data_IF_176994233070
#
_entry.id   IF_176994233070
#
_cell.length_a   1.000
_cell.length_b   1.000
_cell.length_c   1.000
_cell.angle_alpha   90.00
_cell.angle_beta   90.00
_cell.angle_gamma   90.00
#
_symmetry.space_group_name_H-M   'P 1'
#
loop_
_entity.id
_entity.type
_entity.pdbx_description
1 polymer ?
#
# COMPACT_ATOMS: atom_id res chain seq x y z
N UNK A 1 -19.47 -53.39 23.18
CA UNK A 1 -20.21 -52.57 22.66
C UNK A 1 -19.94 -50.72 23.37
N UNK A 2 -20.71 -50.57 25.01
CA UNK A 2 -20.46 -49.65 25.19
C UNK A 2 -18.99 -48.67 25.87
N UNK A 3 -18.27 -49.51 25.70
CA UNK A 3 -16.62 -48.95 25.61
C UNK A 3 -16.07 -48.32 24.65
N UNK A 4 -16.97 -49.02 23.02
CA UNK A 4 -16.22 -48.27 22.23
C UNK A 4 -17.03 -47.11 21.58
N UNK A 5 -18.29 -47.06 21.91
CA UNK A 5 -19.20 -46.02 21.51
C UNK A 5 -18.58 -44.65 22.66
N UNK A 6 -18.46 -45.18 23.73
CA UNK A 6 -17.93 -43.63 24.35
C UNK A 6 -16.01 -43.10 23.94
N UNK A 7 -15.44 -44.20 23.24
CA UNK A 7 -14.25 -43.57 23.06
C UNK A 7 -14.24 -42.78 21.31
N UNK A 8 -15.55 -43.09 20.84
CA UNK A 8 -16.02 -42.30 19.18
C UNK A 8 -16.31 -41.25 19.61
N UNK A 9 -17.23 -40.92 21.06
CA UNK A 9 -17.62 -39.50 21.77
C UNK A 9 -16.61 -38.74 21.40
N UNK A 10 -15.42 -39.26 22.36
CA UNK A 10 -14.56 -38.69 22.93
C UNK A 10 -13.56 -37.94 21.67
N UNK A 11 -13.64 -38.85 20.93
CA UNK A 11 -12.88 -38.23 19.72
C UNK A 11 -13.42 -37.69 19.24
N UNK A 12 -15.09 -37.60 18.62
CA UNK A 12 -15.38 -36.50 17.73
C UNK A 12 -15.62 -35.01 18.40
N UNK A 13 -15.75 -35.27 19.74
CA UNK A 13 -15.26 -34.04 20.82
C UNK A 13 -13.51 -33.22 20.87
N UNK A 14 -12.93 -34.20 20.67
CA UNK A 14 -11.59 -33.66 20.55
C UNK A 14 -11.37 -32.67 18.74
N UNK A 15 -12.37 -33.60 18.37
CA UNK A 15 -12.21 -32.63 16.43
C UNK A 15 -12.77 -32.10 16.34
N UNK A 16 -13.97 -31.94 17.28
CA UNK A 16 -14.72 -30.59 17.27
C UNK A 16 -14.02 -29.83 17.79
N UNK A 17 -13.59 -29.71 18.78
CA UNK A 17 -12.91 -28.94 19.96
C UNK A 17 -11.30 -28.04 19.13
N UNK A 18 -10.71 -28.73 18.50
CA UNK A 18 -9.49 -29.00 17.96
C UNK A 18 -10.20 -27.77 16.26
N UNK A 19 -11.16 -27.93 16.04
CA UNK A 19 -11.64 -27.59 14.42
C UNK A 19 -12.06 -25.86 15.10
N UNK A 20 -12.74 -26.02 16.40
CA UNK A 20 -13.30 -24.77 16.92
C UNK A 20 -12.04 -23.78 17.21
N UNK A 21 -10.98 -24.36 18.02
CA UNK A 21 -9.94 -24.06 18.25
C UNK A 21 -9.26 -23.12 16.97
N UNK A 22 -9.10 -23.79 15.87
CA UNK A 22 -8.08 -23.66 14.67
C UNK A 22 -9.08 -22.19 14.47
N UNK A 23 -10.24 -22.15 13.84
CA UNK A 23 -11.10 -21.30 13.83
C UNK A 23 -11.09 -19.62 14.32
N UNK A 24 -11.18 -20.34 15.63
CA UNK A 24 -10.81 -19.27 16.78
C UNK A 24 -9.58 -18.42 16.60
N UNK A 25 -8.33 -19.17 16.37
CA UNK A 25 -6.60 -18.55 15.90
C UNK A 25 -7.15 -17.91 14.60
N UNK A 26 -7.74 -18.49 13.53
CA UNK A 26 -7.57 -18.14 12.06
C UNK A 26 -8.49 -16.80 12.14
N UNK A 27 -9.55 -16.63 12.99
CA UNK A 27 -9.99 -15.23 13.20
C UNK A 27 -9.59 -14.30 13.74
N UNK A 28 -9.02 -15.00 15.09
CA UNK A 28 -8.13 -13.87 15.75
C UNK A 28 -7.31 -13.22 14.91
N UNK A 29 -6.38 -14.07 14.28
CA UNK A 29 -5.01 -13.88 13.32
C UNK A 29 -5.62 -12.77 12.03
N UNK A 30 -6.87 -13.37 11.57
CA UNK A 30 -7.21 -12.12 10.32
C UNK A 30 -7.48 -10.84 11.51
N UNK A 31 -8.08 -10.39 12.03
CA UNK A 31 -8.61 -9.36 12.87
C UNK A 31 -6.92 -8.74 13.33
N UNK A 32 -5.94 -9.51 13.51
CA UNK A 32 -4.94 -8.62 14.16
C UNK A 32 -4.23 -8.14 12.70
N UNK A 33 -4.22 -9.05 11.60
CA UNK A 33 -3.85 -8.79 10.31
C UNK A 33 -4.04 -7.16 9.49
N UNK A 34 -5.39 -7.41 10.02
CA UNK A 34 -6.09 -5.98 9.16
C UNK A 34 -5.84 -4.71 10.20
N UNK A 35 -5.88 -4.85 11.64
CA UNK A 35 -5.64 -3.76 12.48
C UNK A 35 -4.32 -3.44 11.99
N UNK A 36 -3.23 -4.41 11.83
CA UNK A 36 -2.25 -3.95 11.71
C UNK A 36 -1.68 -3.09 10.08
N UNK A 37 -2.51 -3.74 9.19
CA UNK A 37 -2.41 -3.14 7.95
C UNK A 37 -3.09 -1.41 8.08
N UNK A 38 -4.12 -1.19 8.58
CA UNK A 38 -4.86 -0.04 8.71
C UNK A 38 -4.19 1.24 9.33
N UNK A 39 -3.27 0.19 10.83
CA UNK A 39 -2.47 1.43 11.33
C UNK A 39 -0.95 1.70 10.49
N UNK A 40 -0.68 0.88 9.76
CA UNK A 40 0.58 0.98 8.65
C UNK A 40 0.29 2.11 7.50
N UNK A 41 -1.09 1.91 7.23
CA UNK A 41 -2.42 2.64 6.01
C UNK A 41 -1.89 4.40 6.49
N UNK A 42 -2.55 4.01 7.94
CA UNK A 42 -2.79 5.32 8.25
C UNK A 42 -1.73 6.41 8.90
N UNK A 43 -0.21 5.69 8.49
CA UNK A 43 1.14 7.01 8.64
C UNK A 43 1.67 6.73 7.47
N UNK A 44 1.01 6.04 6.07
CA UNK A 44 1.85 6.58 5.05
C UNK A 44 1.00 7.27 3.94
N UNK A 45 1.54 7.76 2.88
CA UNK A 45 0.75 8.26 1.83
C UNK A 45 1.38 7.92 0.36
N UNK A 46 0.64 7.33 -0.79
CA UNK A 46 1.43 6.93 -0.92
C UNK A 46 0.88 7.68 -2.81
N UNK A 47 1.99 7.12 -3.75
CA UNK A 47 2.28 7.94 -4.99
C UNK A 47 1.56 6.86 -5.84
N UNK A 48 0.55 7.20 -6.79
CA UNK A 48 0.23 6.05 -7.96
C UNK A 48 0.25 6.53 -9.40
N UNK A 49 0.65 6.56 -10.42
CA UNK A 49 0.99 7.32 -11.21
C UNK A 49 0.20 6.49 -12.60
N UNK A 50 -0.84 7.09 -13.28
CA UNK A 50 -1.08 6.05 -14.64
C UNK A 50 -0.55 6.45 -15.81
N UNK A 51 -0.60 5.79 -16.63
CA UNK A 51 -0.19 6.24 -18.08
C UNK A 51 -1.37 6.52 -18.87
N UNK A 52 -1.39 7.26 -20.24
CA UNK A 52 -2.38 7.35 -21.03
C UNK A 52 -2.62 5.87 -21.54
N UNK A 53 -1.61 4.94 -22.25
CA UNK A 53 -1.74 3.66 -22.57
C UNK A 53 -0.69 2.70 -22.12
N UNK A 54 -0.68 1.71 -22.61
CA UNK A 54 1.28 0.67 -22.68
C UNK A 54 1.65 0.83 -23.64
N UNK A 55 1.84 1.20 -24.85
CA UNK A 55 2.63 1.93 -25.02
C UNK A 55 4.07 2.35 -24.64
N UNK A 56 5.25 2.19 -25.83
CA UNK A 56 6.72 2.32 -24.68
C UNK A 56 6.58 3.42 -24.74
N UNK A 57 6.67 4.09 -25.44
CA UNK A 57 6.17 6.43 -25.02
C UNK A 57 5.50 6.91 -24.00
N UNK A 58 4.16 6.05 -24.29
CA UNK A 58 3.23 6.63 -22.64
C UNK A 58 4.18 6.23 -21.43
N UNK A 59 4.43 4.89 -21.49
CA UNK A 59 4.85 4.09 -20.39
C UNK A 59 6.61 5.15 -20.24
N UNK A 60 7.14 5.42 -20.82
CA UNK A 60 8.49 6.49 -21.00
C UNK A 60 8.09 8.05 -20.31
N UNK A 61 7.28 8.35 -21.15
CA UNK A 61 6.59 9.58 -20.57
C UNK A 61 5.73 9.91 -19.00
N UNK A 62 5.40 8.40 -18.74
CA UNK A 62 4.87 8.02 -16.86
C UNK A 62 6.21 7.99 -16.10
N UNK A 63 7.80 7.68 -16.57
CA UNK A 63 8.29 7.97 -15.92
C UNK A 63 8.72 9.37 -15.87
N UNK A 64 8.88 10.25 -16.53
CA UNK A 64 9.17 11.73 -16.73
C UNK A 64 8.35 12.08 -15.62
N UNK A 65 7.02 12.15 -15.84
CA UNK A 65 6.13 12.43 -15.10
C UNK A 65 6.61 12.65 -13.35
N UNK A 66 6.49 11.12 -13.09
CA UNK A 66 6.93 10.46 -12.07
C UNK A 66 7.82 11.18 -11.10
N UNK A 67 9.18 11.41 -11.86
CA UNK A 67 10.25 11.73 -11.41
C UNK A 67 9.71 13.41 -10.79
N UNK A 68 8.83 13.95 -12.24
CA UNK A 68 8.58 15.83 -11.56
C UNK A 68 7.98 15.73 -10.54
N UNK A 69 7.06 14.95 -10.23
CA UNK A 69 5.85 14.66 -9.22
C UNK A 69 6.94 14.36 -7.71
N UNK A 70 7.72 13.18 -8.04
CA UNK A 70 8.10 12.92 -7.03
C UNK A 70 9.34 13.83 -6.28
N UNK A 71 10.15 14.27 -6.89
CA UNK A 71 10.75 16.05 -6.72
C UNK A 71 10.32 16.92 -5.40
N UNK A 72 9.22 17.09 -6.67
CA UNK A 72 7.94 18.32 -6.41
C UNK A 72 7.46 17.67 -4.70
N UNK A 73 7.12 16.69 -5.02
CA UNK A 73 6.52 16.30 -3.36
C UNK A 73 7.17 16.07 -2.05
N UNK A 74 8.48 15.76 -2.52
CA UNK A 74 9.71 15.16 -1.86
C UNK A 74 9.39 17.00 -0.97
N UNK A 75 10.00 18.30 -1.97
CA UNK A 75 9.73 19.08 -1.14
C UNK A 75 8.75 19.74 -0.54
N UNK A 76 7.59 19.72 -0.43
CA UNK A 76 6.25 19.71 0.19
C UNK A 76 6.51 19.54 1.31
N UNK A 77 6.47 17.98 1.24
CA UNK A 77 6.70 16.74 2.56
C UNK A 77 7.94 17.50 3.49
N UNK A 78 8.99 17.79 3.14
CA UNK A 78 9.65 18.12 3.94
C UNK A 78 9.39 18.87 5.42
N UNK A 79 8.55 19.52 5.24
CA UNK A 79 8.02 19.93 7.03
C UNK A 79 7.34 19.25 7.34
N UNK A 80 7.15 18.25 6.75
CA UNK A 80 5.89 16.97 7.17
C UNK A 80 6.44 16.20 8.60
N UNK A 81 5.45 16.56 9.53
CA UNK A 81 6.38 15.37 11.03
C UNK A 81 4.95 14.52 10.90
N UNK A 82 4.05 14.04 10.55
CA UNK A 82 3.36 12.69 10.47
C UNK A 82 2.26 12.62 8.90
N UNK A 83 1.52 11.84 8.56
CA UNK A 83 0.94 11.95 7.54
C UNK A 83 -0.22 12.73 7.59
N UNK A 84 -1.07 13.30 8.90
CA UNK A 84 -1.70 14.30 8.73
C UNK A 84 -1.30 15.37 8.10
N UNK A 85 -0.27 15.71 9.22
CA UNK A 85 0.79 17.29 8.05
C UNK A 85 0.53 16.94 6.94
N UNK A 86 1.61 15.82 6.49
CA UNK A 86 1.69 15.44 4.89
C UNK A 86 0.64 15.54 3.74
N UNK A 87 -0.68 14.99 4.70
CA UNK A 87 -2.24 14.91 3.94
C UNK A 87 -2.21 16.64 3.59
N UNK A 88 -2.28 17.44 4.60
CA UNK A 88 -2.75 19.10 4.72
C UNK A 88 -2.00 19.49 3.57
N UNK A 89 -0.87 19.04 3.73
CA UNK A 89 0.26 20.15 2.78
C UNK A 89 -0.12 19.41 1.15
N UNK A 90 -0.37 18.51 1.05
CA UNK A 90 -0.48 17.54 -0.48
C UNK A 90 -2.07 18.38 -0.94
N UNK A 91 -2.98 18.47 -0.22
CA UNK A 91 -4.09 18.99 -0.70
C UNK A 91 -4.06 20.67 -0.59
N UNK A 92 -3.22 21.41 0.22
CA UNK A 92 -2.93 22.84 -0.45
C UNK A 92 -2.31 23.26 -1.69
N UNK A 93 -1.48 21.87 -2.50
CA UNK A 93 -0.54 21.77 -3.20
C UNK A 93 -0.72 21.02 -4.77
N UNK A 94 -2.34 20.57 -4.31
CA UNK A 94 -2.71 19.48 -5.59
C UNK A 94 -2.97 20.46 -6.91
N UNK A 95 -3.30 22.18 -7.19
CA UNK A 95 -3.08 22.77 -8.31
C UNK A 95 -1.91 22.58 -8.47
N UNK A 96 -1.16 22.77 -8.21
CA UNK A 96 0.71 22.66 -8.68
C UNK A 96 1.31 21.38 -8.74
N UNK A 97 0.43 20.39 -8.12
CA UNK A 97 1.00 19.16 -8.25
C UNK A 97 0.27 18.46 -9.80
N UNK A 98 -0.98 19.01 -9.88
CA UNK A 98 -1.17 18.64 -11.29
C UNK A 98 -1.04 19.68 -12.68
N UNK A 99 -0.16 20.64 -12.17
CA UNK A 99 0.07 21.81 -13.16
C UNK A 99 1.46 21.50 -13.83
N UNK A 100 2.06 21.04 -13.04
CA UNK A 100 3.75 20.57 -12.84
C UNK A 100 4.04 19.16 -13.93
N UNK A 101 2.97 18.24 -13.56
CA UNK A 101 3.24 16.68 -14.57
C UNK A 101 2.48 17.16 -16.12
N UNK A 102 1.30 18.24 -15.81
CA UNK A 102 0.81 19.03 -17.17
C UNK A 102 2.34 19.51 -17.77
N UNK A 103 2.89 20.58 -17.28
CA UNK A 103 3.84 21.00 -18.10
C UNK A 103 4.71 20.00 -18.81
N UNK A 104 5.40 18.87 -17.96
CA UNK A 104 6.05 17.86 -18.35
C UNK A 104 5.54 17.33 -19.64
N UNK A 105 4.48 16.96 -19.64
CA UNK A 105 3.43 16.02 -20.90
C UNK A 105 3.67 17.07 -21.72
N UNK A 106 3.57 18.03 -21.78
CA UNK A 106 3.47 19.28 -22.92
C UNK A 106 5.14 19.54 -23.79
N UNK A 107 5.83 19.44 -22.15
CA UNK A 107 7.29 19.93 -22.91
C UNK A 107 8.18 18.27 -23.59
N UNK A 108 7.51 17.40 -23.98
CA UNK A 108 7.67 16.28 -24.41
C UNK A 108 6.70 15.86 -25.59
N UNK A 109 5.85 16.80 -25.99
CA UNK A 109 5.32 16.69 -27.09
C UNK A 109 4.25 16.39 -27.31
N UNK A 110 3.35 15.88 -26.33
CA UNK A 110 2.22 15.26 -25.82
C UNK A 110 1.21 16.15 -25.87
N UNK A 111 -0.18 16.37 -25.85
CA UNK A 111 -1.40 16.55 -25.03
C UNK A 111 -2.51 16.26 -24.39
N UNK A 112 -1.87 15.42 -23.55
CA UNK A 112 -2.63 14.84 -22.62
C UNK A 112 -3.19 15.39 -21.59
N UNK A 113 -3.71 15.62 -21.11
CA UNK A 113 -4.92 16.22 -19.84
C UNK A 113 -4.20 15.29 -18.53
N UNK A 114 -3.47 16.24 -17.70
CA UNK A 114 -3.02 15.52 -16.33
C UNK A 114 -3.78 15.83 -15.30
N UNK A 115 -4.67 14.90 -14.24
CA UNK A 115 -5.06 15.12 -13.21
C UNK A 115 -4.70 14.60 -12.10
N UNK A 116 -4.66 15.92 -11.12
CA UNK A 116 -3.87 15.13 -9.89
C UNK A 116 -5.14 15.15 -8.68
N UNK A 117 -5.71 13.94 -7.91
CA UNK A 117 -6.60 13.17 -6.66
C UNK A 117 -5.54 12.87 -5.87
N UNK A 118 -6.26 13.62 -4.33
CA UNK A 118 -5.66 13.05 -3.18
C UNK A 118 -7.00 12.49 -2.74
N UNK A 119 -7.18 11.02 -2.89
CA UNK A 119 -8.07 10.10 -2.18
C UNK A 119 -7.70 8.64 -1.43
N UNK A 120 -8.38 8.01 -1.08
CA UNK A 120 -8.32 6.86 -0.34
C UNK A 120 -8.60 5.65 -1.84
N UNK A 121 -7.38 4.82 -1.74
CA UNK A 121 -7.35 4.14 -3.49
C UNK A 121 -6.67 3.06 -2.40
N UNK A 122 -7.03 1.65 -3.43
CA UNK A 122 -7.06 0.48 -3.61
C UNK A 122 -5.43 -0.24 -3.81
N UNK A 123 -4.61 -0.82 -3.20
CA UNK A 123 -3.72 -1.07 -3.64
C UNK A 123 -3.13 -2.73 -3.28
N UNK A 124 -2.67 -3.25 -4.24
CA UNK A 124 -2.33 -4.98 -4.16
C UNK A 124 -1.00 -4.41 -3.39
N UNK A 125 -0.88 -5.92 -2.72
CA UNK A 125 0.86 -5.88 -1.81
C UNK A 125 1.95 -5.55 -3.07
N UNK A 126 2.65 -4.64 -2.72
CA UNK A 126 3.75 -4.20 -3.26
C UNK A 126 4.85 -4.26 -2.69
N UNK A 127 5.82 -5.20 -3.17
CA UNK A 127 7.58 -5.29 -2.79
C UNK A 127 8.32 -4.28 -3.88
N UNK A 128 9.40 -3.24 -2.50
CA UNK A 128 10.20 -2.02 -3.09
C UNK A 128 11.78 -2.97 -2.85
N UNK A 129 12.53 -2.28 -3.33
CA UNK A 129 13.92 -2.65 -3.00
C UNK A 129 14.09 -1.89 -1.26
N UNK A 130 14.30 -2.86 -0.62
CA UNK A 130 14.34 -3.23 0.80
C UNK A 130 13.41 -2.65 1.64
N UNK A 131 12.18 -2.71 1.40
CA UNK A 131 10.60 -2.92 1.89
C UNK A 131 9.53 -3.23 1.08
N UNK A 132 8.40 -3.72 1.75
CA UNK A 132 6.78 -3.87 0.97
C UNK A 132 6.20 -3.49 2.01
N UNK A 133 4.88 -3.22 1.25
CA UNK A 133 3.78 -2.69 1.95
C UNK A 133 2.48 -3.80 1.41
N UNK A 134 1.36 -4.40 2.28
CA UNK A 134 0.14 -4.98 2.29
C UNK A 134 -0.71 -4.60 1.04
N UNK A 135 -1.46 -5.45 0.79
CA UNK A 135 -2.82 -4.69 0.33
C UNK A 135 -3.56 -3.90 1.52
N UNK A 136 -4.56 -3.00 0.50
CA UNK A 136 -5.52 -2.35 1.24
C UNK A 136 -5.60 -1.01 0.54
N UNK A 137 -6.51 -0.19 1.41
CA UNK A 137 -6.92 1.08 1.43
C UNK A 137 -5.65 2.11 1.73
N UNK A 138 -4.80 3.12 1.44
CA UNK A 138 -4.29 3.99 0.97
C UNK A 138 -4.77 5.24 1.00
N UNK A 139 -4.33 6.62 1.80
CA UNK A 139 -4.35 7.41 1.16
C UNK A 139 -3.59 7.79 0.00
N UNK A 140 -3.98 7.89 -1.36
CA UNK A 140 -2.70 8.03 -2.66
C UNK A 140 -3.05 9.43 -2.97
N UNK A 141 -1.48 10.17 -3.30
CA UNK A 141 -1.45 11.45 -4.19
C UNK A 141 -1.60 10.36 -5.41
N UNK A 142 -2.77 10.89 -6.53
CA UNK A 142 -2.93 9.53 -7.84
C UNK A 142 -3.01 10.84 -9.11
N UNK A 143 -1.99 10.50 -10.01
CA UNK A 143 -1.62 11.21 -11.30
C UNK A 143 -1.97 10.64 -12.05
N UNK A 144 -2.93 10.81 -12.90
CA UNK A 144 -4.07 10.22 -14.14
C UNK A 144 -3.49 10.68 -15.46
N UNK A 145 -2.73 10.56 -16.14
CA UNK A 145 -2.32 10.93 -18.06
C UNK A 145 -3.42 10.41 -18.79
N UNK A 146 -3.50 11.58 -19.88
CA UNK A 146 -4.78 10.74 -20.49
C UNK A 146 -6.10 10.05 -20.32
N UNK A 147 -5.81 9.37 -20.71
CA UNK A 147 -6.97 8.22 -20.37
C UNK A 147 -7.17 7.38 -19.08
N UNK A 148 -5.55 7.17 -18.32
CA UNK A 148 -5.80 6.36 -17.68
C UNK A 148 -5.32 5.16 -17.71
N UNK A 149 -5.40 4.74 -18.70
CA UNK A 149 -5.86 3.06 -19.49
C UNK A 149 -4.31 2.09 -19.41
N UNK A 150 -2.99 2.90 -19.30
CA UNK A 150 -1.95 1.91 -18.83
C UNK A 150 -1.49 1.58 -17.54
N UNK A 151 -0.47 1.01 -17.41
CA UNK A 151 0.37 0.45 -16.00
C UNK A 151 0.71 1.03 -15.03
N UNK A 152 0.45 1.36 -13.95
CA UNK A 152 0.39 1.50 -12.92
C UNK A 152 1.79 1.61 -12.53
N UNK A 153 2.17 2.55 -11.80
CA UNK A 153 3.48 2.93 -11.12
C UNK A 153 3.16 3.37 -9.39
N UNK A 154 3.58 2.76 -8.74
CA UNK A 154 3.15 2.86 -7.86
C UNK A 154 4.19 2.98 -6.22
N UNK A 155 4.51 4.01 -5.40
CA UNK A 155 5.34 4.17 -4.43
C UNK A 155 5.14 4.96 -3.00
N UNK A 156 5.97 5.02 -2.33
CA UNK A 156 5.28 6.07 -1.13
C UNK A 156 5.98 7.50 -1.10
N UNK A 157 5.31 8.67 -0.78
CA UNK A 157 5.70 9.67 -0.99
C UNK A 157 6.05 10.67 0.39
N UNK A 158 4.89 10.18 1.51
CA UNK A 158 5.55 10.12 3.20
C UNK A 158 5.13 8.72 3.85
N UNK A 159 6.29 8.31 4.32
CA UNK A 159 7.80 8.81 4.72
C UNK A 159 8.30 8.63 3.14
N UNK A 160 9.50 9.29 2.65
CA UNK A 160 9.87 9.25 1.54
C UNK A 160 10.98 8.17 1.08
N UNK A 161 9.92 7.13 1.27
CA UNK A 161 10.75 5.68 0.67
C UNK A 161 11.60 5.72 -0.41
N UNK A 162 10.49 5.89 -1.41
CA UNK A 162 10.68 5.81 -2.77
C UNK A 162 11.66 6.62 -3.47
N UNK A 163 12.65 7.54 -2.71
CA UNK A 163 13.22 8.39 -3.21
C UNK A 163 14.54 8.02 -3.59
N UNK A 164 16.12 8.61 -3.76
CA UNK A 164 17.22 8.01 -3.94
C UNK A 164 17.74 8.73 -2.29
N UNK A 165 16.78 9.79 -1.99
CA UNK A 165 17.74 9.77 -0.48
C UNK A 165 17.80 8.87 0.69
N UNK A 166 16.46 8.14 0.53
CA UNK A 166 16.26 7.00 1.80
C UNK A 166 17.14 5.74 1.61
N UNK A 167 18.35 6.18 1.60
CA UNK A 167 19.44 4.85 1.46
C UNK A 167 19.40 4.16 2.84
N UNK A 168 18.41 4.77 4.02
CA UNK A 168 18.23 3.76 5.06
C UNK A 168 16.60 4.07 5.15
N UNK A 169 16.06 3.07 4.93
CA UNK A 169 14.90 2.99 4.91
C UNK A 169 14.03 2.58 6.13
N UNK A 170 14.51 2.09 7.15
CA UNK A 170 14.22 1.79 8.85
C UNK A 170 14.28 3.29 8.93
N UNK A 171 15.39 3.60 8.83
CA UNK A 171 15.47 5.34 9.52
C UNK A 171 14.50 6.14 9.02
N UNK A 172 14.69 6.38 7.68
CA UNK A 172 13.51 7.14 7.36
C UNK A 172 12.37 6.91 7.62
N UNK A 173 12.15 6.08 7.96
CA UNK A 173 10.31 5.35 8.70
C UNK A 173 10.67 5.82 9.69
N UNK A 174 10.97 5.52 11.12
CA UNK A 174 11.23 5.95 12.53
C UNK A 174 11.27 7.48 12.43
N UNK A 175 12.04 8.12 11.53
CA UNK A 175 11.95 9.49 11.89
C UNK A 175 10.58 10.01 11.34
N UNK A 176 9.64 9.50 10.26
CA UNK A 176 8.13 9.96 9.94
C UNK A 176 7.30 9.11 10.97
N UNK A 177 7.92 8.60 12.53
CA UNK A 177 6.93 8.25 13.12
C UNK A 177 6.30 6.47 13.45
N UNK A 178 6.87 6.18 12.46
CA UNK A 178 6.44 4.82 12.43
C UNK A 178 7.27 3.72 13.40
N UNK A 179 6.23 2.75 14.14
CA UNK A 179 6.80 2.25 15.39
C UNK A 179 8.16 1.09 14.55
N UNK A 180 8.96 0.28 15.77
CA UNK A 180 9.67 -0.40 15.54
C UNK A 180 9.38 -1.69 15.17
N UNK A 181 8.09 -2.12 15.61
CA UNK A 181 6.89 -2.83 14.81
C UNK A 181 6.76 -2.85 13.30
N UNK A 182 6.41 -1.61 13.27
CA UNK A 182 5.97 -1.04 11.53
C UNK A 182 7.30 -1.22 10.72
N UNK A 183 8.32 -1.16 11.11
CA UNK A 183 9.60 -0.70 10.49
C UNK A 183 10.10 -3.12 10.37
N UNK A 184 10.35 -3.09 11.15
CA UNK A 184 10.31 -4.40 11.22
C UNK A 184 9.64 -5.54 10.44
N UNK A 185 7.72 -5.15 10.27
CA UNK A 185 7.29 -5.39 9.21
C UNK A 185 7.12 -5.38 8.09
N UNK A 186 8.18 -3.81 7.87
CA UNK A 186 8.31 -3.74 6.31
C UNK A 186 9.31 -3.84 5.41
N UNK A 187 10.58 -4.31 6.46
CA UNK A 187 11.84 -4.68 6.14
C UNK A 187 12.49 -6.00 6.81
N UNK A 188 11.71 -6.50 7.14
CA UNK A 188 12.21 -7.80 7.49
C UNK A 188 12.33 -9.09 5.84
N UNK A 189 13.28 -9.43 5.43
CA UNK A 189 13.55 -10.52 4.16
C UNK A 189 12.88 -11.75 4.11
N UNK A 190 12.66 -11.77 5.75
CA UNK A 190 12.56 -13.72 5.77
C UNK A 190 11.30 -14.11 4.71
N UNK A 191 10.73 -15.40 4.73
CA UNK A 191 9.88 -16.03 4.48
C UNK A 191 8.39 -16.19 4.88
N UNK A 192 8.54 -15.36 5.98
CA UNK A 192 7.47 -15.59 6.91
C UNK A 192 6.44 -13.99 6.71
N UNK A 193 7.53 -13.19 5.96
CA UNK A 193 6.62 -11.90 5.38
C UNK A 193 5.71 -12.50 4.57
N UNK A 194 5.97 -12.47 3.20
CA UNK A 194 5.10 -13.02 2.21
C UNK A 194 3.65 -13.70 2.85
N UNK A 195 4.22 -14.73 3.48
CA UNK A 195 3.02 -15.22 4.26
C UNK A 195 2.10 -14.31 5.28
N UNK A 196 2.82 -14.04 5.83
CA UNK A 196 1.96 -12.51 6.45
C UNK A 196 0.73 -11.56 5.33
N UNK A 197 1.30 -11.11 4.53
CA UNK A 197 0.55 -10.26 3.53
C UNK A 197 -0.33 -11.20 2.49
N UNK A 198 -0.07 -12.33 2.43
CA UNK A 198 -0.77 -13.00 1.60
C UNK A 198 -1.77 -13.86 2.43
N UNK A 199 -1.89 -14.02 3.33
CA UNK A 199 -2.77 -14.06 4.48
C UNK A 199 -4.15 -12.86 4.61
N UNK A 200 -3.33 -12.08 4.36
CA UNK A 200 -4.31 -10.52 4.37
C UNK A 200 -5.03 -10.77 2.97
N UNK A 201 -4.46 -10.61 1.95
CA UNK A 201 -4.63 -10.71 0.65
C UNK A 201 -5.57 -12.62 0.70
N UNK A 202 -5.69 -13.20 1.03
CA UNK A 202 -7.14 -14.01 0.84
C UNK A 202 -8.10 -13.59 2.09
N UNK A 203 -7.66 -12.74 3.03
CA UNK A 203 -9.18 -12.68 3.98
C UNK A 203 -9.88 -11.66 3.23
N UNK A 204 -9.59 -10.42 2.74
CA UNK A 204 -9.76 -9.49 1.82
C UNK A 204 -10.49 -9.99 0.87
N UNK A 205 -9.85 -10.78 -0.07
CA UNK A 205 -10.73 -11.83 -1.51
C UNK A 205 -12.22 -12.71 -0.46
N UNK A 206 -11.59 -12.91 0.93
CA UNK A 206 -12.69 -13.73 1.23
C UNK A 206 -14.01 -13.35 1.62
N UNK A 207 -13.45 -11.50 2.14
CA UNK A 207 -14.59 -10.26 2.46
C UNK A 207 -15.29 -10.40 1.48
N UNK A 208 -14.78 -9.67 0.59
CA UNK A 208 -15.37 -9.41 -1.08
C UNK A 208 -16.59 -10.80 -1.45
N UNK A 209 -15.50 -11.71 -1.66
CA UNK A 209 -16.38 -13.12 -1.74
C UNK A 209 -18.13 -12.93 -0.85
N UNK A 210 -17.75 -12.66 0.37
CA UNK A 210 -19.47 -13.20 1.74
C UNK A 210 -19.83 -11.57 0.88
N UNK A 211 -19.82 -10.68 0.88
CA UNK A 211 -20.23 -9.32 0.89
C UNK A 211 -21.13 -9.18 -0.99
N UNK A 212 -20.37 -10.07 -1.82
CA UNK A 212 -21.34 -10.05 -3.09
C UNK A 212 -22.43 -11.60 -2.80
#
# INVERSE_FOLDING_TARGET
MKTAAKRERKTLRMVELALLLGAAVFLLSGIWALNTQRDLADRVVRLHVLANSDTEEDQALKLLVRDAVLERATEILEQSEDRKSAEALLRESLPELEALPGETVRANGYDYAVTAELEDTSFPTKEYDGFALPAGEYLALRILIGEGAGQNWWCVVFPPLCTAASADVPETALAAGLTEDQVSLMTEEDSGYVLKFKAVEWWEQLREWLED
#
